data_IF_086550827394
#
_entry.id   IF_086550827394
#
_cell.length_a   1.000
_cell.length_b   1.000
_cell.length_c   1.000
_cell.angle_alpha   90.00
_cell.angle_beta   90.00
_cell.angle_gamma   90.00
#
_symmetry.space_group_name_H-M   'P 1'
#
loop_
_entity.id
_entity.type
_entity.pdbx_description
1 polymer ?
#
# COMPACT_ATOMS: atom_id res chain seq x y z
N UNK A 1 -41.40 -9.72 48.66
CA UNK A 1 -41.03 -8.34 47.55
C UNK A 1 -39.74 -9.12 47.10
N UNK A 2 -39.53 -9.48 45.65
CA UNK A 2 -38.20 -10.19 45.88
C UNK A 2 -37.50 -10.13 44.38
N UNK A 3 -37.35 -8.06 43.74
CA UNK A 3 -36.80 -7.86 42.74
C UNK A 3 -35.59 -8.65 41.88
N UNK A 4 -35.95 -9.34 41.01
CA UNK A 4 -34.94 -10.38 40.00
C UNK A 4 -34.49 -9.23 39.09
N UNK A 5 -32.73 -9.07 39.46
CA UNK A 5 -32.17 -7.92 38.66
C UNK A 5 -31.92 -8.85 37.47
N UNK A 6 -32.22 -9.44 36.34
CA UNK A 6 -32.24 -9.33 34.89
C UNK A 6 -30.42 -8.80 34.82
N UNK A 7 -29.81 -9.41 34.52
CA UNK A 7 -28.50 -9.47 33.94
C UNK A 7 -28.36 -9.66 32.77
N UNK A 8 -28.30 -8.20 31.93
CA UNK A 8 -28.05 -8.31 30.47
C UNK A 8 -27.21 -8.25 30.29
N UNK A 9 -26.57 -9.28 28.89
CA UNK A 9 -25.38 -9.39 28.81
C UNK A 9 -24.71 -8.37 27.59
N UNK A 10 -24.09 -7.31 27.95
CA UNK A 10 -22.85 -5.92 27.24
C UNK A 10 -22.71 -6.70 26.00
N UNK A 11 -23.05 -6.49 25.24
CA UNK A 11 -22.61 -6.80 23.47
C UNK A 11 -21.72 -5.74 23.48
N UNK A 12 -20.43 -5.87 23.78
CA UNK A 12 -19.56 -4.79 23.26
C UNK A 12 -19.03 -4.44 22.26
N UNK A 13 -19.67 -3.42 21.96
CA UNK A 13 -19.55 -3.13 19.97
C UNK A 13 -17.68 -2.69 20.00
N UNK A 14 -16.45 -2.38 20.64
CA UNK A 14 -15.43 -2.08 20.63
C UNK A 14 -14.91 -3.41 20.19
N UNK A 15 -15.24 -4.56 20.10
CA UNK A 15 -14.42 -5.66 19.75
C UNK A 15 -14.84 -5.61 17.94
N UNK A 16 -15.82 -5.38 17.28
CA UNK A 16 -16.29 -5.33 16.17
C UNK A 16 -15.27 -4.03 15.51
N UNK A 17 -15.43 -2.87 16.52
CA UNK A 17 -14.69 -1.77 15.69
C UNK A 17 -13.10 -1.37 15.62
N UNK A 18 -12.71 -2.18 16.52
CA UNK A 18 -11.30 -3.11 16.88
C UNK A 18 -10.71 -4.22 15.39
N UNK A 19 -11.36 -5.00 15.40
CA UNK A 19 -11.71 -5.61 14.11
C UNK A 19 -11.75 -4.82 13.06
N UNK A 20 -12.59 -3.82 12.50
CA UNK A 20 -12.67 -3.10 11.37
C UNK A 20 -11.16 -2.10 10.90
N UNK A 21 -10.76 -1.76 11.99
CA UNK A 21 -9.58 -0.73 12.32
C UNK A 21 -8.40 -1.90 11.82
N UNK A 22 -8.57 -2.83 12.47
CA UNK A 22 -7.34 -3.94 12.15
C UNK A 22 -7.46 -4.36 10.40
N UNK A 23 -8.51 -4.82 9.99
CA UNK A 23 -8.97 -5.17 8.65
C UNK A 23 -8.21 -3.79 7.48
N UNK A 24 -8.47 -2.46 8.14
CA UNK A 24 -8.37 -1.69 7.38
C UNK A 24 -7.04 -1.01 6.66
N UNK A 25 -6.11 -1.24 8.44
CA UNK A 25 -4.96 -1.00 8.58
C UNK A 25 -4.14 -2.37 7.61
N UNK A 26 -4.63 -3.01 8.06
CA UNK A 26 -3.99 -4.66 7.07
C UNK A 26 -3.81 -4.24 5.48
N UNK A 27 -5.33 -3.83 4.98
CA UNK A 27 -5.74 -3.96 3.66
C UNK A 27 -4.45 -2.83 2.80
N UNK A 28 -4.50 -1.60 3.72
CA UNK A 28 -3.94 0.01 3.53
C UNK A 28 -2.65 -0.81 3.25
N UNK A 29 -1.63 -1.58 4.22
CA UNK A 29 -0.39 -1.63 4.15
C UNK A 29 -0.13 -2.69 2.86
N UNK A 30 -0.91 -3.73 2.61
CA UNK A 30 -0.90 -4.68 1.60
C UNK A 30 -0.80 -3.81 0.61
N UNK A 31 -1.32 -2.65 -0.18
CA UNK A 31 -1.84 -1.80 -0.91
C UNK A 31 -0.74 -0.79 -0.90
N UNK A 32 -0.15 -0.80 -0.01
CA UNK A 32 1.34 0.47 0.00
C UNK A 32 2.49 -0.76 -0.58
N UNK A 33 2.71 -2.05 -0.42
CA UNK A 33 3.26 -2.93 -0.53
C UNK A 33 3.30 -2.91 -1.96
N UNK A 34 2.02 -3.52 -2.54
CA UNK A 34 1.67 -3.24 -3.74
C UNK A 34 2.35 -2.25 -5.00
N UNK A 35 1.90 -1.27 -4.21
CA UNK A 35 2.26 0.25 -4.61
C UNK A 35 3.62 0.21 -5.15
N UNK A 36 4.24 0.41 -3.97
CA UNK A 36 5.64 0.39 -4.16
C UNK A 36 6.65 -0.84 -4.58
N UNK A 37 5.86 -2.01 -4.92
CA UNK A 37 7.01 -2.98 -5.73
C UNK A 37 5.93 -2.40 -7.06
N UNK A 38 5.08 -2.49 -7.54
CA UNK A 38 4.49 -1.64 -8.56
C UNK A 38 5.01 -0.45 -9.31
N UNK A 39 5.86 0.36 -8.34
CA UNK A 39 6.34 1.99 -8.75
C UNK A 39 7.77 1.37 -9.10
N UNK A 40 8.51 0.45 -8.39
CA UNK A 40 9.82 -0.09 -8.25
C UNK A 40 10.00 -0.80 -9.74
N UNK A 41 9.03 -1.54 -9.85
CA UNK A 41 9.18 -2.26 -10.98
C UNK A 41 8.59 -1.42 -12.69
N UNK A 42 8.38 -0.21 -12.10
CA UNK A 42 8.21 0.42 -13.07
C UNK A 42 6.69 0.52 -14.06
N UNK A 43 6.24 -0.06 -13.66
CA UNK A 43 4.19 -0.21 -13.67
C UNK A 43 3.72 0.55 -13.38
N UNK A 44 3.91 1.49 -12.15
CA UNK A 44 3.68 3.05 -12.18
C UNK A 44 4.53 3.66 -12.47
N UNK A 45 5.42 3.87 -12.01
CA UNK A 45 6.66 4.81 -12.41
C UNK A 45 7.18 4.57 -13.96
N UNK A 46 6.57 5.56 -14.42
CA UNK A 46 7.24 5.97 -16.48
C UNK A 46 7.98 6.63 -16.37
N UNK A 47 8.83 7.72 -15.59
CA UNK A 47 9.80 7.73 -16.22
C UNK A 47 11.67 7.01 -15.96
N UNK A 48 11.45 6.04 -14.92
CA UNK A 48 12.53 5.06 -15.72
C UNK A 48 12.89 5.23 -17.11
N UNK A 49 11.78 4.04 -17.83
CA UNK A 49 12.19 3.96 -19.06
C UNK A 49 12.39 5.03 -20.03
N UNK A 50 11.61 6.11 -19.84
CA UNK A 50 12.05 7.72 -20.66
C UNK A 50 13.62 8.19 -20.08
N UNK A 51 13.61 8.01 -18.77
CA UNK A 51 15.39 8.34 -18.39
C UNK A 51 16.61 7.36 -19.39
N UNK A 52 16.21 6.01 -19.15
CA UNK A 52 16.70 4.75 -19.36
C UNK A 52 16.99 5.58 -21.42
N UNK A 53 16.07 5.57 -21.92
CA UNK A 53 16.52 5.92 -23.64
C UNK A 53 16.66 7.60 -23.43
N UNK A 54 16.77 8.15 -22.74
CA UNK A 54 17.19 9.93 -22.59
C UNK A 54 18.55 10.00 -22.65
N UNK A 55 19.30 8.90 -21.25
CA UNK A 55 20.73 8.95 -21.38
C UNK A 55 21.10 7.57 -22.09
N UNK A 56 20.57 6.83 -23.00
CA UNK A 56 20.54 5.74 -24.33
C UNK A 56 21.42 6.79 -25.46
N UNK A 57 20.03 7.81 -25.67
CA UNK A 57 20.25 8.79 -26.65
C UNK A 57 21.14 9.25 -26.52
N UNK A 58 21.45 10.11 -25.44
CA UNK A 58 22.71 11.13 -25.05
C UNK A 58 24.11 10.43 -25.27
N UNK A 59 23.90 9.46 -24.84
CA UNK A 59 25.39 8.72 -25.35
C UNK A 59 26.05 8.65 -26.67
N UNK A 60 24.61 8.24 -27.14
CA UNK A 60 24.82 8.41 -29.02
C UNK A 60 25.05 9.96 -29.55
N UNK A 61 24.66 10.51 -28.66
CA UNK A 61 24.81 12.38 -29.36
C UNK A 61 26.17 12.66 -28.90
N UNK A 62 26.73 12.42 -27.83
CA UNK A 62 27.89 12.72 -27.31
C UNK A 62 29.07 12.02 -27.85
N UNK A 63 28.68 10.77 -28.94
CA UNK A 63 29.43 10.02 -29.71
C UNK A 63 30.69 9.33 -28.27
N UNK A 64 29.71 9.05 -27.34
CA UNK A 64 30.33 8.64 -26.08
C UNK A 64 30.08 6.73 -26.49
N UNK A 65 31.47 5.55 -26.51
CA UNK A 65 30.91 4.44 -26.74
C UNK A 65 30.31 3.27 -25.77
N UNK A 66 29.52 2.61 -26.15
CA UNK A 66 29.03 1.57 -25.12
C UNK A 66 29.59 0.58 -24.80
N UNK A 67 30.30 0.04 -24.90
CA UNK A 67 30.94 -1.32 -24.99
C UNK A 67 32.48 -1.07 -23.86
#
# INVERSE_FOLDING_TARGET
MSSSTSSQPLVSPAGTARLLWMVLATVAALALLAYLVAFDQGAVSRSGMFLHELMHDGRHLLGVPCH
#
